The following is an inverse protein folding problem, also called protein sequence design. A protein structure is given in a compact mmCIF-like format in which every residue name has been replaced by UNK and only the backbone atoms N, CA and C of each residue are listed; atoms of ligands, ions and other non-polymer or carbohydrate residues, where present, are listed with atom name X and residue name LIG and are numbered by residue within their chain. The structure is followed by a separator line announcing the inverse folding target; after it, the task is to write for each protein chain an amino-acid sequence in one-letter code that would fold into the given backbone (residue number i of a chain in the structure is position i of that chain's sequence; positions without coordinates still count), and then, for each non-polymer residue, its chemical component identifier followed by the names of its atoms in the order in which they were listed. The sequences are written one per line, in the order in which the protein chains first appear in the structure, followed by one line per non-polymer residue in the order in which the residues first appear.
data_IF_877134740680
#
_entry.id   IF_877134740680
#
_cell.length_a   1.000
_cell.length_b   1.000
_cell.length_c   1.000
_cell.angle_alpha   90.00
_cell.angle_beta   90.00
_cell.angle_gamma   90.00
#
_symmetry.space_group_name_H-M   'P 1'
#
loop_
_entity.id
_entity.type
_entity.pdbx_description
1 polymer ?
#
# COMPACT_ATOMS: atom_id res chain seq x y z
N UNK A 1 -27.63 19.72 0.17
CA UNK A 1 -28.14 17.97 0.01
C UNK A 1 -28.43 17.60 1.74
N UNK A 2 -29.98 17.71 1.97
CA UNK A 2 -30.14 17.00 3.87
C UNK A 2 -30.48 15.67 3.35
N UNK A 3 -29.50 15.02 4.07
CA UNK A 3 -29.51 13.64 4.24
C UNK A 3 -30.72 13.46 5.39
N UNK A 4 -31.62 11.91 5.40
CA UNK A 4 -31.92 11.25 6.30
C UNK A 4 -30.67 11.24 7.77
N UNK A 5 -31.18 10.91 8.81
CA UNK A 5 -30.82 10.98 10.06
C UNK A 5 -29.48 9.78 10.13
N UNK A 6 -30.08 9.12 9.57
CA UNK A 6 -29.75 7.35 9.17
C UNK A 6 -28.76 7.28 8.47
N UNK A 7 -28.96 7.80 7.23
CA UNK A 7 -27.51 7.97 6.40
C UNK A 7 -26.63 8.80 6.50
N UNK A 8 -27.07 9.98 7.46
CA UNK A 8 -25.55 10.91 7.87
C UNK A 8 -25.00 10.12 8.61
N UNK A 9 -25.23 9.13 9.74
CA UNK A 9 -24.88 8.50 10.61
C UNK A 9 -23.77 7.00 10.16
N UNK A 10 -24.27 6.79 8.71
CA UNK A 10 -23.74 6.01 8.28
C UNK A 10 -22.53 6.07 7.95
N UNK A 11 -22.49 7.35 6.87
CA UNK A 11 -21.48 7.63 6.11
C UNK A 11 -20.70 8.48 6.80
N UNK A 12 -20.51 9.09 7.75
CA UNK A 12 -20.11 9.59 8.60
C UNK A 12 -19.45 8.60 9.49
N UNK A 13 -19.63 7.52 10.00
CA UNK A 13 -18.74 6.20 10.85
C UNK A 13 -17.98 5.82 9.62
N UNK A 14 -17.56 6.00 8.45
CA UNK A 14 -17.47 5.55 7.28
C UNK A 14 -15.99 6.58 6.99
N UNK A 15 -16.17 8.19 7.42
CA UNK A 15 -15.68 8.91 7.24
C UNK A 15 -14.38 8.94 8.27
N UNK A 16 -14.82 8.34 9.45
CA UNK A 16 -14.09 8.94 10.25
C UNK A 16 -13.20 7.37 10.37
N UNK A 17 -11.81 8.00 10.45
CA UNK A 17 -10.80 7.34 10.03
C UNK A 17 -10.45 6.01 11.69
N UNK A 18 -11.21 4.91 11.76
CA UNK A 18 -10.68 4.00 13.08
C UNK A 18 -9.72 4.38 13.62
N UNK A 19 -9.81 4.77 15.66
CA UNK A 19 -8.83 4.54 16.16
C UNK A 19 -8.18 3.29 15.79
N UNK A 20 -6.68 3.95 15.55
CA UNK A 20 -5.23 3.25 15.42
C UNK A 20 -5.33 3.43 13.96
N UNK A 21 -5.91 3.48 13.27
CA UNK A 21 -5.53 3.72 12.35
C UNK A 21 -4.06 4.70 11.54
N UNK A 22 -3.32 4.43 11.75
CA UNK A 22 -2.28 5.36 11.48
C UNK A 22 -2.14 5.97 9.95
N UNK A 23 -1.21 7.11 9.67
CA UNK A 23 -1.41 7.09 8.42
C UNK A 23 -0.04 6.65 7.96
N UNK A 24 0.00 5.82 6.50
CA UNK A 24 0.81 4.70 5.91
C UNK A 24 1.31 6.09 5.23
N UNK A 25 2.83 6.20 5.58
CA UNK A 25 3.76 6.63 5.13
C UNK A 25 4.75 5.96 3.99
N UNK A 26 4.56 5.92 2.79
CA UNK A 26 5.30 5.51 1.46
C UNK A 26 6.64 5.72 1.55
N UNK A 27 7.66 4.42 2.34
CA UNK A 27 8.74 4.42 1.80
C UNK A 27 9.49 3.48 0.42
N UNK A 28 10.40 4.36 -0.01
CA UNK A 28 11.12 3.34 -0.78
C UNK A 28 10.77 4.27 -2.11
N UNK A 29 10.21 3.39 -3.18
CA UNK A 29 10.18 3.87 -4.69
C UNK A 29 8.74 5.00 -4.85
N UNK A 30 8.07 4.39 -4.09
CA UNK A 30 6.97 5.39 -3.55
C UNK A 30 6.53 6.55 -2.99
N UNK A 31 7.88 7.03 -2.19
CA UNK A 31 8.22 7.97 -1.68
C UNK A 31 7.79 9.23 -2.70
N UNK A 32 6.92 9.94 -1.75
CA UNK A 32 6.80 11.69 -2.75
C UNK A 32 7.82 12.60 -3.59
N UNK A 33 8.81 12.44 -2.11
CA UNK A 33 10.22 13.20 -2.73
C UNK A 33 11.11 12.59 -4.02
N UNK A 34 10.97 11.17 -3.59
CA UNK A 34 11.36 10.49 -5.03
C UNK A 34 11.00 9.66 -6.29
N UNK A 35 9.29 9.72 -6.21
CA UNK A 35 8.41 9.32 -6.99
C UNK A 35 8.50 9.33 -8.39
N UNK A 36 8.45 10.45 -8.73
CA UNK A 36 8.84 10.78 -10.49
C UNK A 36 9.96 10.00 -11.32
N UNK A 37 11.37 10.27 -9.66
CA UNK A 37 12.70 10.10 -10.33
C UNK A 37 12.56 8.85 -10.75
N UNK A 38 12.17 7.79 -9.62
CA UNK A 38 11.80 6.45 -9.27
C UNK A 38 11.05 5.59 -10.26
N UNK A 39 9.99 6.11 -10.46
CA UNK A 39 8.79 5.89 -11.54
C UNK A 39 9.47 5.75 -12.71
N UNK A 40 10.22 7.19 -13.15
CA UNK A 40 10.63 6.56 -14.34
C UNK A 40 11.95 5.77 -14.69
N UNK A 41 12.52 5.52 -13.81
CA UNK A 41 13.75 4.48 -13.59
C UNK A 41 12.90 3.04 -13.86
N UNK A 42 11.99 3.32 -13.14
CA UNK A 42 11.40 1.65 -13.33
C UNK A 42 10.75 1.24 -14.62
N UNK A 43 9.92 2.49 -15.19
CA UNK A 43 9.33 2.74 -16.13
C UNK A 43 10.47 1.86 -17.50
N UNK A 44 11.60 2.85 -17.63
CA UNK A 44 12.28 2.70 -18.49
C UNK A 44 13.66 1.03 -18.46
N UNK A 45 13.37 0.24 -17.06
CA UNK A 45 13.81 -0.87 -16.92
C UNK A 45 12.60 -2.07 -17.17
N UNK A 46 11.13 -1.51 -17.03
CA UNK A 46 10.54 -2.22 -17.36
C UNK A 46 10.21 -2.74 -18.81
N UNK A 47 10.42 -1.58 -19.49
CA UNK A 47 10.26 -1.54 -21.06
C UNK A 47 11.59 -1.44 -22.06
N UNK A 48 12.25 -2.40 -21.42
CA UNK A 48 13.41 -2.55 -21.85
C UNK A 48 13.55 -4.10 -21.39
N UNK A 49 12.96 -4.93 -20.40
CA UNK A 49 12.76 -5.98 -20.19
C UNK A 49 11.59 -7.10 -20.84
N UNK A 50 11.53 -7.83 -21.75
CA UNK A 50 10.70 -8.17 -22.64
C UNK A 50 10.20 -9.89 -21.44
N UNK A 51 9.20 -10.52 -21.04
CA UNK A 51 8.50 -10.79 -19.67
C UNK A 51 9.87 -12.25 -19.18
N UNK A 52 9.54 -12.15 -18.02
CA UNK A 52 9.95 -13.35 -16.89
C UNK A 52 9.50 -12.40 -15.32
N UNK A 53 8.83 -13.45 -14.71
CA UNK A 53 8.86 -13.46 -13.21
C UNK A 53 7.64 -12.96 -13.01
N UNK A 54 6.60 -13.60 -12.69
CA UNK A 54 5.82 -13.66 -11.47
C UNK A 54 5.45 -13.25 -10.38
N UNK A 55 5.44 -12.22 -9.77
CA UNK A 55 5.58 -12.27 -8.30
C UNK A 55 5.12 -13.13 -7.77
N UNK A 56 5.03 -14.21 -7.54
CA UNK A 56 3.97 -14.99 -6.47
C UNK A 56 4.63 -14.72 -5.35
N UNK A 57 3.03 -14.38 -4.49
CA UNK A 57 3.53 -14.11 -2.96
C UNK A 57 3.60 -15.28 -2.19
N UNK A 58 5.40 -15.70 -2.36
CA UNK A 58 5.40 -16.60 -1.12
C UNK A 58 5.63 -15.54 0.56
N UNK A 59 4.44 -16.50 1.13
CA UNK A 59 4.82 -15.75 2.51
C UNK A 59 6.07 -15.78 3.06
N UNK A 60 6.33 -14.79 4.20
CA UNK A 60 7.14 -15.05 5.14
C UNK A 60 7.08 -15.93 6.09
N UNK A 61 8.34 -17.22 5.81
CA UNK A 61 7.98 -18.36 7.03
C UNK A 61 8.12 -17.86 8.14
N UNK A 62 7.07 -17.81 9.10
CA UNK A 62 7.56 -17.40 10.21
C UNK A 62 8.20 -18.27 11.37
N UNK A 63 9.66 -17.89 11.37
CA UNK A 63 10.50 -17.99 13.19
C UNK A 63 10.25 -20.08 13.17
N UNK A 64 11.55 -20.28 13.28
CA UNK A 64 11.84 -20.29 14.64
C UNK A 64 13.54 -20.82 14.67
N UNK A 65 14.25 -20.15 15.15
CA UNK A 65 15.90 -21.12 16.07
C UNK A 65 15.75 -21.67 17.24
N UNK A 66 15.56 -22.83 17.13
CA UNK A 66 15.67 -23.36 18.50
C UNK A 66 17.28 -24.22 18.75
N UNK A 67 17.82 -23.40 19.27
CA UNK A 67 19.14 -23.46 19.99
C UNK A 67 18.65 -24.99 20.91
N UNK A 68 19.64 -25.69 20.84
CA UNK A 68 19.75 -27.31 21.52
C UNK A 68 18.60 -28.00 21.40
#
# INVERSE_FOLDING_TARGET
MRLAGVEFVRRFLLHVLPKRFMRIRHYGFLANRCRDAKLARIGACLSRSAPSEEITSEACTNATPAVQ
#
